data_IF_307644101354
#
_entry.id   IF_307644101354
#
_cell.length_a   1.000
_cell.length_b   1.000
_cell.length_c   1.000
_cell.angle_alpha   90.00
_cell.angle_beta   90.00
_cell.angle_gamma   90.00
#
_symmetry.space_group_name_H-M   'P 1'
#
loop_
_entity.id
_entity.type
_entity.pdbx_description
1 polymer ?
#
# COMPACT_ATOMS: atom_id res chain seq x y z
N UNK A 1 -4.98 10.54 -24.23
CA UNK A 1 -5.53 9.00 -24.06
C UNK A 1 -6.26 8.94 -22.68
N UNK A 2 -7.21 8.26 -23.31
CA UNK A 2 -8.21 8.09 -21.74
C UNK A 2 -8.35 6.42 -21.23
N UNK A 3 -8.24 6.36 -19.56
CA UNK A 3 -8.64 5.21 -19.39
C UNK A 3 -10.02 4.87 -19.10
N UNK A 4 -10.75 4.07 -19.03
CA UNK A 4 -12.20 3.38 -18.46
C UNK A 4 -11.79 3.45 -16.71
N UNK A 5 -12.30 4.13 -15.96
CA UNK A 5 -12.63 3.93 -14.90
C UNK A 5 -13.32 2.38 -14.47
N UNK A 6 -14.57 2.23 -15.05
CA UNK A 6 -15.46 1.84 -14.29
C UNK A 6 -16.40 1.98 -13.81
N UNK A 7 -16.57 3.62 -12.94
CA UNK A 7 -16.88 4.05 -11.78
C UNK A 7 -16.47 4.11 -10.62
N UNK A 8 -15.10 3.65 -10.45
CA UNK A 8 -13.97 3.78 -9.73
C UNK A 8 -13.50 5.44 -9.33
N UNK A 9 -13.98 5.68 -8.07
CA UNK A 9 -13.39 7.28 -8.06
C UNK A 9 -12.39 6.89 -7.14
N UNK A 10 -11.21 7.52 -7.33
CA UNK A 10 -9.99 7.66 -7.15
C UNK A 10 -9.26 8.66 -5.89
N UNK A 11 -9.24 8.05 -4.71
CA UNK A 11 -9.36 9.16 -3.50
C UNK A 11 -7.45 9.15 -3.61
N UNK A 12 -6.51 8.34 -3.65
CA UNK A 12 -5.15 8.31 -3.60
C UNK A 12 -4.46 8.05 -5.04
N UNK A 13 -3.40 8.97 -5.31
CA UNK A 13 -2.74 8.59 -6.45
C UNK A 13 -1.18 8.42 -6.05
N UNK A 14 -0.08 7.43 -5.80
CA UNK A 14 1.35 7.43 -6.05
C UNK A 14 2.19 6.97 -6.85
N UNK A 15 2.84 7.45 -6.88
CA UNK A 15 3.84 7.01 -8.23
C UNK A 15 5.33 6.05 -7.94
N UNK A 16 5.96 4.81 -8.27
CA UNK A 16 7.25 4.50 -8.04
C UNK A 16 8.12 5.71 -8.88
N UNK A 17 9.59 5.38 -8.52
CA UNK A 17 10.60 6.07 -9.25
C UNK A 17 10.81 5.35 -10.53
N UNK A 18 10.21 4.14 -10.99
CA UNK A 18 10.36 3.11 -12.02
C UNK A 18 9.00 4.13 -13.13
N UNK A 19 8.17 4.68 -12.82
CA UNK A 19 6.96 5.69 -13.52
C UNK A 19 5.77 4.66 -13.32
N UNK A 20 5.59 3.49 -12.26
CA UNK A 20 4.50 2.98 -12.39
C UNK A 20 3.71 3.70 -11.48
N UNK A 21 2.57 4.02 -11.97
CA UNK A 21 1.28 5.17 -11.25
C UNK A 21 0.07 4.09 -10.53
N UNK A 22 0.17 3.74 -9.28
CA UNK A 22 -0.58 3.54 -8.36
C UNK A 22 -2.03 4.36 -8.06
N UNK A 23 -3.25 3.52 -8.09
CA UNK A 23 -4.40 4.00 -7.85
C UNK A 23 -4.87 3.62 -6.93
N UNK A 24 -5.67 4.14 -5.85
CA UNK A 24 -6.65 3.25 -4.84
C UNK A 24 -8.02 4.14 -4.56
N UNK A 25 -8.94 3.55 -4.55
CA UNK A 25 -10.59 3.91 -4.82
C UNK A 25 -11.14 3.62 -3.42
N UNK A 26 -10.75 3.23 -2.71
CA UNK A 26 -11.27 2.46 -1.40
C UNK A 26 -12.02 1.41 -1.04
N UNK A 27 -11.23 0.74 -2.22
CA UNK A 27 -11.79 -0.78 -2.40
C UNK A 27 -10.85 -1.45 -2.01
N UNK A 28 -10.59 -2.81 -1.46
CA UNK A 28 -9.51 -3.48 -0.98
C UNK A 28 -8.29 -4.08 -2.29
N UNK A 29 -8.95 -3.38 -2.91
CA UNK A 29 -7.63 -3.87 -4.30
C UNK A 29 -6.83 -2.04 -4.61
N UNK A 30 -5.89 -2.76 -5.36
CA UNK A 30 -4.60 -1.35 -5.83
C UNK A 30 -4.99 -1.62 -7.47
N UNK A 31 -4.90 -0.63 -7.64
CA UNK A 31 -5.10 -0.42 -9.38
C UNK A 31 -3.60 0.51 -10.00
N UNK A 32 -3.21 0.30 -11.27
CA UNK A 32 -2.72 0.78 -11.78
C UNK A 32 -2.64 0.91 -13.10
N UNK A 33 -2.16 2.26 -13.69
CA UNK A 33 -1.93 3.26 -14.43
C UNK A 33 -0.84 3.10 -15.46
N UNK A 34 -0.85 1.81 -16.57
CA UNK A 34 0.44 1.43 -17.30
C UNK A 34 0.02 2.39 -18.54
N UNK A 35 1.12 2.82 -18.95
CA UNK A 35 0.68 3.66 -20.21
C UNK A 35 1.87 3.37 -20.99
N UNK A 36 2.04 3.42 -22.48
CA UNK A 36 2.81 2.94 -23.47
C UNK A 36 2.60 4.42 -24.36
N UNK A 37 4.27 4.30 -24.59
CA UNK A 37 4.75 5.22 -25.57
C UNK A 37 4.71 4.91 -26.79
N UNK A 38 4.74 3.46 -27.32
CA UNK A 38 4.55 3.47 -28.93
C UNK A 38 2.96 2.94 -29.08
N UNK A 39 2.03 2.79 -29.90
CA UNK A 39 0.96 2.26 -30.01
C UNK A 39 1.15 1.25 -30.82
N UNK A 40 0.65 0.04 -29.69
CA UNK A 40 0.43 -1.25 -30.21
C UNK A 40 -0.63 -0.98 -31.13
N UNK A 41 -0.79 -2.12 -32.20
CA UNK A 41 -1.97 -2.10 -33.34
C UNK A 41 -3.01 -2.92 -32.33
N UNK A 42 -3.17 -3.21 -31.54
CA UNK A 42 -3.96 -4.22 -30.62
C UNK A 42 -3.95 -3.65 -28.84
N UNK A 43 -3.49 -2.91 -28.79
CA UNK A 43 -3.34 -2.55 -27.01
C UNK A 43 -3.53 -0.73 -27.04
N UNK A 44 -4.54 -0.29 -26.20
CA UNK A 44 -4.89 0.57 -25.34
C UNK A 44 -3.76 1.73 -25.26
N UNK A 45 -3.18 2.10 -25.39
CA UNK A 45 -1.83 3.16 -24.82
C UNK A 45 -2.12 3.61 -23.58
N UNK A 46 -3.21 3.41 -23.02
CA UNK A 46 -3.50 3.40 -21.75
C UNK A 46 -4.49 2.65 -21.08
N UNK A 47 -4.06 1.98 -20.02
CA UNK A 47 -4.55 0.97 -19.38
C UNK A 47 -4.93 1.05 -17.97
N UNK A 48 -5.64 0.93 -17.30
CA UNK A 48 -5.91 0.58 -16.26
C UNK A 48 -6.42 -0.61 -15.45
N UNK A 49 -4.98 -0.96 -15.17
CA UNK A 49 -4.82 -3.20 -14.35
C UNK A 49 -5.18 -2.66 -12.53
N UNK A 50 -6.39 -3.72 -12.41
CA UNK A 50 -6.89 -4.41 -10.89
C UNK A 50 -6.12 -5.18 -10.63
N UNK A 51 -4.99 -4.83 -9.52
CA UNK A 51 -4.51 -6.04 -9.11
C UNK A 51 -5.35 -6.74 -8.17
N UNK A 52 -4.96 -8.18 -8.17
CA UNK A 52 -6.33 -9.01 -7.14
C UNK A 52 -4.87 -9.32 -6.63
N UNK A 53 -5.27 -9.21 -4.86
CA UNK A 53 -4.57 -9.41 -3.93
C UNK A 53 -4.90 -11.12 -3.86
N UNK A 54 -3.95 -11.92 -3.56
CA UNK A 54 -3.61 -13.73 -3.76
C UNK A 54 -4.57 -13.94 -2.73
N UNK A 55 -5.24 -15.63 -3.42
CA UNK A 55 -6.56 -15.85 -2.96
C UNK A 55 -6.06 -16.35 -1.19
N UNK A 56 -4.83 -16.18 -0.76
CA UNK A 56 -4.53 -16.44 0.39
C UNK A 56 -5.25 -15.12 1.79
N UNK A 57 -4.92 -13.87 1.29
CA UNK A 57 -5.76 -12.64 2.01
C UNK A 57 -7.26 -12.37 1.70
N UNK A 58 -7.87 -13.06 0.70
CA UNK A 58 -8.89 -13.45 0.79
C UNK A 58 -9.97 -14.57 1.87
N UNK A 59 -8.87 -15.67 1.90
CA UNK A 59 -9.61 -17.18 3.18
C UNK A 59 -9.23 -16.24 4.29
N UNK A 60 -8.12 -15.37 4.81
CA UNK A 60 -7.91 -14.62 5.97
C UNK A 60 -9.26 -14.01 6.34
N UNK A 61 -9.32 -12.75 5.52
CA UNK A 61 -10.43 -11.93 5.16
C UNK A 61 -12.16 -12.47 4.91
N UNK A 62 -12.02 -13.57 4.49
CA UNK A 62 -13.24 -15.01 4.70
C UNK A 62 -14.04 -15.54 5.96
N UNK A 63 -12.42 -15.52 6.63
CA UNK A 63 -13.07 -16.03 8.04
C UNK A 63 -12.78 -15.06 8.79
N UNK A 64 -12.74 -13.97 9.07
CA UNK A 64 -12.94 -12.55 9.54
C UNK A 64 -14.37 -12.02 8.48
N UNK A 65 -15.62 -12.11 9.57
CA UNK A 65 -17.16 -12.16 9.14
C UNK A 65 -17.23 -10.41 8.80
N UNK A 66 -16.38 -9.60 8.54
CA UNK A 66 -16.17 -8.08 8.30
C UNK A 66 -16.14 -8.01 7.03
N UNK A 67 -16.74 -6.63 6.93
CA UNK A 67 -16.82 -5.77 5.21
C UNK A 67 -15.46 -5.51 4.68
N UNK A 68 -15.56 -5.78 3.30
CA UNK A 68 -14.08 -5.68 2.93
C UNK A 68 -13.20 -4.39 3.36
N UNK A 69 -12.06 -4.62 3.77
CA UNK A 69 -11.30 -3.58 4.41
C UNK A 69 -11.22 -2.08 2.86
N UNK A 70 -11.41 -1.17 3.20
CA UNK A 70 -10.63 -0.01 2.64
C UNK A 70 -9.49 0.38 2.23
N UNK A 71 -8.48 0.30 1.15
CA UNK A 71 -7.36 0.35 1.46
C UNK A 71 -7.15 2.18 0.76
N UNK A 72 -6.28 2.77 1.89
CA UNK A 72 -5.46 4.04 1.14
C UNK A 72 -4.21 3.82 1.56
N UNK A 73 -4.03 3.56 0.10
CA UNK A 73 -2.33 3.64 -0.56
C UNK A 73 -1.37 5.03 0.15
N UNK A 74 -0.68 5.25 1.08
CA UNK A 74 0.01 6.05 1.60
C UNK A 74 1.21 6.64 0.93
N UNK A 75 2.06 5.55 0.67
CA UNK A 75 3.26 5.95 0.31
C UNK A 75 4.14 4.42 -0.81
N UNK A 76 4.89 4.75 -1.55
CA UNK A 76 5.74 3.93 -2.81
C UNK A 76 7.27 4.45 -2.08
N UNK A 77 7.75 2.95 -2.14
CA UNK A 77 9.28 3.16 -2.31
C UNK A 77 9.61 3.52 -3.52
N UNK A 78 11.00 4.07 -3.88
CA UNK A 78 11.62 4.35 -4.84
C UNK A 78 11.60 3.21 -5.87
N UNK A 79 12.31 2.11 -5.13
CA UNK A 79 12.64 0.95 -5.48
C UNK A 79 11.32 -0.79 -4.72
N UNK A 80 10.68 -1.12 -5.44
CA UNK A 80 9.94 -2.52 -5.20
C UNK A 80 8.89 -2.26 -4.17
N UNK A 81 8.51 -1.39 -3.26
CA UNK A 81 7.50 -1.78 -2.70
C UNK A 81 6.48 -0.35 -2.31
N UNK A 82 5.45 -0.53 -2.02
CA UNK A 82 4.46 0.31 -1.37
C UNK A 82 3.35 -0.18 -0.04
N UNK A 83 3.16 0.50 0.69
CA UNK A 83 2.51 0.94 2.01
C UNK A 83 1.37 1.89 1.46
N UNK A 84 0.16 1.11 2.51
CA UNK A 84 -0.90 0.52 2.78
C UNK A 84 -1.79 0.88 3.81
N UNK A 85 -2.31 1.86 4.30
CA UNK A 85 -3.50 1.43 5.75
C UNK A 85 -4.73 0.87 5.48
N UNK A 86 -5.68 0.34 5.75
CA UNK A 86 -7.37 0.04 5.56
C UNK A 86 -7.46 0.55 6.91
N UNK A 87 -8.96 1.15 6.83
CA UNK A 87 -10.34 1.12 7.31
C UNK A 87 -10.15 0.30 8.88
N UNK A 88 -9.48 -0.51 9.12
CA UNK A 88 -9.45 -1.74 10.41
C UNK A 88 -8.02 -1.31 11.14
N UNK A 89 -7.15 -0.29 10.58
CA UNK A 89 -5.81 0.26 11.41
C UNK A 89 -4.83 -1.28 10.71
N UNK A 90 -4.86 -1.44 9.75
CA UNK A 90 -3.91 -2.76 9.06
C UNK A 90 -3.05 -1.75 8.29
N UNK A 91 -1.90 -1.33 8.64
CA UNK A 91 -0.58 -1.18 7.73
C UNK A 91 -0.52 -2.70 6.78
N UNK A 92 -0.40 -2.42 5.68
CA UNK A 92 -0.31 -3.36 4.50
C UNK A 92 1.00 -2.94 3.69
N UNK A 93 1.78 -4.15 3.67
CA UNK A 93 3.36 -3.72 2.58
C UNK A 93 3.23 -4.68 1.37
N UNK A 94 3.14 -3.62 0.33
CA UNK A 94 2.63 -4.71 -0.86
C UNK A 94 4.43 -4.47 -1.81
N UNK A 95 5.09 -5.70 -2.48
CA UNK A 95 5.92 -5.81 -3.16
C UNK A 95 5.29 -5.50 -4.64
N UNK A 96 6.06 -5.08 -5.29
CA UNK A 96 6.07 -4.25 -6.16
C UNK A 96 7.08 -4.66 -7.25
N UNK A 97 7.20 -5.52 -8.53
CA UNK A 97 8.04 -6.06 -9.24
C UNK A 97 7.72 -6.35 -10.37
N UNK A 98 8.82 -5.72 -10.94
CA UNK A 98 8.12 -5.22 -12.51
C UNK A 98 8.53 -6.74 -13.33
N UNK A 99 6.85 -7.28 -14.08
CA UNK A 99 6.52 -8.34 -14.40
C UNK A 99 7.19 -7.83 -15.98
N UNK A 100 8.21 -8.46 -16.32
CA UNK A 100 9.40 -9.02 -17.32
C UNK A 100 10.19 -7.81 -18.04
N UNK A 101 11.46 -8.30 -18.03
CA UNK A 101 12.27 -7.34 -18.48
C UNK A 101 12.46 -7.53 -20.55
N UNK A 102 11.81 -8.12 -21.06
CA UNK A 102 11.25 -8.27 -22.15
C UNK A 102 9.94 -7.84 -22.78
N UNK A 103 8.94 -7.13 -22.56
CA UNK A 103 7.81 -6.68 -23.03
C UNK A 103 7.92 -5.16 -22.98
N UNK A 104 7.48 -4.13 -24.13
CA UNK A 104 7.56 -3.24 -24.59
C UNK A 104 7.00 -2.38 -23.46
N UNK A 105 6.12 -2.72 -22.46
CA UNK A 105 4.81 -2.47 -21.53
C UNK A 105 5.78 -3.35 -20.25
N UNK A 106 6.18 -2.17 -18.99
CA UNK A 106 6.30 -2.95 -17.70
C UNK A 106 4.63 -2.70 -17.35
N UNK A 107 4.42 -3.80 -16.58
CA UNK A 107 3.31 -4.11 -15.91
C UNK A 107 3.81 -3.84 -14.61
N UNK A 108 3.35 -3.78 -13.54
CA UNK A 108 3.93 -4.44 -11.87
C UNK A 108 3.47 -5.46 -11.82
N UNK A 109 4.16 -6.43 -10.80
CA UNK A 109 2.94 -7.46 -10.13
C UNK A 109 2.89 -6.89 -8.65
N UNK A 110 1.80 -6.45 -8.27
CA UNK A 110 1.36 -6.28 -6.96
C UNK A 110 1.45 -7.38 -5.92
N UNK A 111 2.13 -7.97 -4.71
CA UNK A 111 2.27 -8.84 -4.35
C UNK A 111 1.70 -7.95 -2.56
N UNK A 112 0.95 -8.74 -2.13
CA UNK A 112 1.05 -8.32 -0.28
C UNK A 112 1.89 -9.32 0.12
N UNK A 113 3.16 -8.55 0.56
CA UNK A 113 3.71 -9.23 1.71
C UNK A 113 3.73 -9.13 2.93
N UNK A 114 2.88 -8.19 3.69
CA UNK A 114 2.92 -8.61 4.97
C UNK A 114 1.42 -7.77 5.54
N UNK A 115 0.98 -8.31 6.62
CA UNK A 115 -0.15 -7.47 6.98
C UNK A 115 0.60 -7.32 8.55
N UNK A 116 0.35 -5.99 9.28
CA UNK A 116 0.59 -5.92 10.95
C UNK A 116 -0.35 -5.09 11.00
N UNK A 117 -0.84 -5.62 12.28
CA UNK A 117 -2.05 -4.84 13.06
C UNK A 117 -1.25 -3.47 13.90
N UNK A 118 -2.05 -2.44 14.05
CA UNK A 118 -1.41 -1.69 14.36
C UNK A 118 -1.73 -1.52 15.88
N UNK A 119 -2.76 -2.39 16.52
CA UNK A 119 -2.32 -3.09 17.81
C UNK A 119 -1.23 -3.89 18.42
N UNK A 120 -0.42 -5.00 17.05
CA UNK A 120 0.56 -5.95 16.88
C UNK A 120 1.76 -4.62 17.23
N UNK A 121 1.56 -3.60 16.50
CA UNK A 121 2.67 -2.36 16.51
C UNK A 121 2.73 -1.71 17.79
N UNK A 122 2.06 -1.68 18.55
CA UNK A 122 1.60 -1.29 19.74
C UNK A 122 2.48 -2.02 20.70
N UNK A 123 1.99 -3.49 20.73
CA UNK A 123 2.24 -4.29 21.67
C UNK A 123 3.81 -4.91 21.72
N UNK A 124 3.96 -4.68 20.58
CA UNK A 124 6.17 -4.96 20.37
C UNK A 124 6.75 -3.78 20.66
N UNK A 125 6.19 -2.49 20.42
CA UNK A 125 6.95 -1.73 20.79
C UNK A 125 6.67 -1.33 22.02
N UNK A 126 5.53 -0.98 22.46
CA UNK A 126 5.50 -1.23 24.60
C UNK A 126 6.30 -1.95 25.07
N UNK A 127 6.73 -3.22 24.26
CA UNK A 127 7.47 -4.35 25.06
C UNK A 127 9.17 -4.08 24.95
N UNK A 128 9.42 -2.79 23.78
CA UNK A 128 10.54 -2.68 23.22
C UNK A 128 11.08 -1.62 24.59
N UNK A 129 10.10 -0.57 24.75
CA UNK A 129 10.29 0.83 25.24
C UNK A 129 9.66 0.56 26.27
N UNK A 130 9.24 -0.24 27.40
CA UNK A 130 8.56 0.08 29.04
C UNK A 130 9.09 0.72 29.82
N UNK A 131 9.76 1.54 29.87
CA UNK A 131 10.99 2.67 30.49
C UNK A 131 9.98 4.34 29.96
N UNK A 132 9.92 4.47 28.60
CA UNK A 132 9.68 5.74 28.16
C UNK A 132 8.49 5.83 27.66
N UNK A 133 7.10 5.39 27.65
CA UNK A 133 6.34 5.38 27.25
C UNK A 133 5.08 5.65 28.28
N UNK A 134 4.55 6.47 28.16
CA UNK A 134 2.83 6.35 28.97
C UNK A 134 1.92 6.20 28.67
N UNK A 135 2.04 6.02 27.34
CA UNK A 135 0.46 4.99 26.97
C UNK A 135 0.84 4.05 25.89
N UNK A 136 0.42 2.94 26.39
CA UNK A 136 0.04 1.76 25.11
C UNK A 136 -0.82 1.62 23.91
N UNK A 137 -1.82 2.92 23.71
CA UNK A 137 -2.96 2.75 22.49
C UNK A 137 -1.61 3.79 21.86
N UNK A 138 -2.08 3.33 20.21
CA UNK A 138 -1.59 4.13 19.08
C UNK A 138 -2.98 4.81 18.14
N UNK A 139 -2.98 6.11 19.00
CA UNK A 139 -4.02 7.07 18.36
C UNK A 139 -3.93 6.93 16.54
N UNK A 140 -2.99 7.55 16.06
CA UNK A 140 -2.61 7.51 14.61
C UNK A 140 -1.22 6.87 14.30
N UNK A 141 -1.35 6.37 12.80
CA UNK A 141 -0.30 5.62 12.49
C UNK A 141 0.12 6.14 10.88
N UNK A 142 0.87 6.87 10.53
CA UNK A 142 1.40 7.37 9.31
C UNK A 142 2.70 6.71 8.64
N UNK A 143 2.27 5.93 7.75
CA UNK A 143 3.60 5.30 7.04
C UNK A 143 4.01 5.99 5.84
N UNK A 144 5.40 6.54 5.83
CA UNK A 144 5.85 7.36 4.65
C UNK A 144 7.01 6.60 4.34
N UNK A 145 7.61 6.92 3.14
CA UNK A 145 8.95 6.33 2.63
C UNK A 145 9.83 7.35 2.51
N UNK A 146 11.18 7.40 2.67
CA UNK A 146 11.88 7.97 2.88
C UNK A 146 12.47 8.22 1.33
N UNK A 147 13.68 9.28 1.15
CA UNK A 147 13.95 9.18 -0.62
C UNK A 147 15.27 7.85 -0.32
N UNK A 148 15.40 7.23 0.91
CA UNK A 148 16.30 6.45 1.43
C UNK A 148 16.07 5.07 0.80
N UNK A 149 14.18 4.94 0.85
CA UNK A 149 13.66 3.72 0.39
C UNK A 149 13.10 2.84 1.68
N UNK A 150 13.82 3.99 2.83
CA UNK A 150 13.30 3.17 4.13
C UNK A 150 11.84 3.58 4.40
N UNK A 151 11.11 2.68 5.26
CA UNK A 151 9.84 2.80 5.28
C UNK A 151 9.75 3.12 6.89
N UNK A 152 9.22 4.85 6.66
CA UNK A 152 9.57 5.68 8.30
C UNK A 152 7.77 5.63 8.93
N UNK A 153 7.78 4.90 10.08
CA UNK A 153 6.25 4.81 10.65
C UNK A 153 6.26 5.82 10.88
N UNK A 154 5.34 6.95 11.57
CA UNK A 154 5.19 7.87 12.62
C UNK A 154 4.15 7.61 13.25
N UNK A 155 4.16 7.11 14.46
CA UNK A 155 2.80 6.88 15.23
C UNK A 155 3.11 7.85 16.55
N UNK A 156 1.37 8.48 16.72
CA UNK A 156 1.35 9.16 17.77
C UNK A 156 0.18 8.29 18.99
N UNK A 157 0.46 8.51 20.09
CA UNK A 157 0.40 7.90 21.41
C UNK A 157 -0.95 8.16 21.73
N UNK A 158 -1.65 7.98 22.14
CA UNK A 158 -3.05 8.45 22.87
C UNK A 158 -2.44 9.32 24.07
N UNK A 159 -1.63 9.41 24.81
CA UNK A 159 -0.84 10.58 25.13
C UNK A 159 -0.11 11.30 24.90
N UNK A 160 -0.38 11.27 23.67
CA UNK A 160 0.55 12.31 22.60
C UNK A 160 1.52 12.23 22.23
N UNK A 161 2.19 11.61 22.58
CA UNK A 161 3.81 10.96 22.49
C UNK A 161 4.39 10.69 20.81
N UNK A 162 4.97 11.57 20.17
CA UNK A 162 5.11 11.31 18.77
C UNK A 162 6.34 10.10 18.51
N UNK A 163 6.53 8.76 17.88
CA UNK A 163 7.51 7.71 17.50
C UNK A 163 7.56 8.09 15.99
N UNK A 164 9.28 7.72 15.54
CA UNK A 164 9.58 7.44 14.37
C UNK A 164 10.06 6.26 14.69
N UNK A 165 9.71 5.45 13.80
CA UNK A 165 9.77 3.96 13.28
C UNK A 165 11.16 4.46 11.55
N UNK A 166 12.15 3.74 11.69
CA UNK A 166 12.76 3.50 10.50
C UNK A 166 12.96 2.07 10.37
N UNK A 167 12.27 1.64 9.18
CA UNK A 167 12.77 0.20 8.90
C UNK A 167 13.47 -0.01 7.34
#
# INVERSE_FOLDING_TARGET
YVARTEGAIFHCISHTADGHILLSCGAPQVYELVYSRSPGMFHSKCRLIRHVMPLWSRVRDFVSSASSPRIRVIACAPRDYAVAIDDQHHLRLFGIRDQAVHRTESVAVVEELAVISVAGVSDQLFALTKQHLVSRTMSHVFPTVGLDGHLRVRAVTGAGERLLFVC
#
